data_IF_627227790649
#
_entry.id   IF_627227790649
#
_cell.length_a   1.000
_cell.length_b   1.000
_cell.length_c   1.000
_cell.angle_alpha   90.00
_cell.angle_beta   90.00
_cell.angle_gamma   90.00
#
_symmetry.space_group_name_H-M   'P 1'
#
loop_
_entity.id
_entity.type
_entity.pdbx_description
1 polymer ?
#
# COMPACT_ATOMS: atom_id res chain seq x y z
N UNK A 1 25.07 -12.03 61.99
CA UNK A 1 23.57 -12.63 61.11
C UNK A 1 22.91 -11.66 60.18
N UNK A 2 23.49 -12.10 59.29
CA UNK A 2 22.89 -10.89 57.66
C UNK A 2 21.60 -12.11 57.69
N UNK A 3 20.58 -11.34 57.54
CA UNK A 3 18.89 -11.53 57.21
C UNK A 3 18.56 -10.60 55.89
N UNK A 4 19.21 -11.30 54.91
CA UNK A 4 18.89 -10.99 53.88
C UNK A 4 17.17 -11.81 53.29
N UNK A 5 16.42 -10.41 53.18
CA UNK A 5 14.52 -10.59 52.64
C UNK A 5 15.13 -10.67 50.85
N UNK A 6 15.05 -11.79 50.35
CA UNK A 6 14.77 -11.91 49.01
C UNK A 6 13.61 -11.52 48.56
N UNK A 7 13.88 -10.23 47.64
CA UNK A 7 12.30 -10.10 47.12
C UNK A 7 12.36 -11.35 46.08
N UNK A 8 10.76 -11.72 46.02
CA UNK A 8 10.31 -12.35 45.39
C UNK A 8 9.91 -11.60 43.76
N UNK A 9 10.76 -11.40 43.12
CA UNK A 9 10.34 -11.14 41.80
C UNK A 9 9.69 -12.00 40.73
N UNK A 10 8.57 -12.28 41.26
CA UNK A 10 7.70 -13.36 40.34
C UNK A 10 8.22 -13.59 38.53
N UNK A 11 8.42 -14.26 38.12
CA UNK A 11 8.78 -14.28 36.84
C UNK A 11 7.54 -14.08 35.94
N UNK A 12 7.36 -13.33 34.58
CA UNK A 12 6.33 -13.00 33.97
C UNK A 12 6.25 -13.98 32.50
N UNK A 13 5.09 -14.43 31.68
CA UNK A 13 5.27 -15.02 30.56
C UNK A 13 5.75 -13.80 29.64
N UNK A 14 6.51 -13.78 28.55
CA UNK A 14 7.26 -13.18 27.47
C UNK A 14 5.69 -12.95 26.40
N UNK A 15 5.19 -14.24 26.00
CA UNK A 15 4.30 -13.83 25.22
C UNK A 15 2.89 -13.31 25.65
N UNK A 16 2.00 -13.49 26.67
CA UNK A 16 1.04 -12.85 27.70
C UNK A 16 1.29 -12.01 28.86
N UNK A 17 2.22 -11.88 29.23
CA UNK A 17 2.37 -11.37 30.56
C UNK A 17 1.85 -11.86 31.81
N UNK A 18 1.61 -13.30 31.94
CA UNK A 18 0.42 -13.75 32.95
C UNK A 18 1.81 -14.00 34.06
N UNK A 19 1.84 -14.04 35.43
CA UNK A 19 2.43 -14.09 36.34
C UNK A 19 2.61 -15.63 36.21
N UNK A 20 3.70 -16.39 36.15
CA UNK A 20 4.80 -17.44 36.03
C UNK A 20 5.28 -17.86 37.75
N UNK A 21 4.88 -19.26 38.04
CA UNK A 21 5.94 -19.63 39.10
C UNK A 21 7.49 -19.78 38.81
N UNK A 22 8.16 -19.90 39.38
CA UNK A 22 9.16 -20.18 38.87
C UNK A 22 9.94 -21.55 38.18
N UNK A 23 9.13 -22.48 38.70
CA UNK A 23 8.98 -23.82 38.14
C UNK A 23 8.53 -24.45 36.87
N UNK A 24 7.58 -23.06 35.84
CA UNK A 24 6.84 -23.35 35.31
C UNK A 24 7.52 -23.57 33.52
N UNK A 25 7.49 -24.95 33.17
CA UNK A 25 7.79 -25.00 31.30
C UNK A 25 6.78 -24.58 30.44
N UNK A 26 5.87 -24.71 30.35
CA UNK A 26 4.77 -23.91 30.01
C UNK A 26 4.12 -22.85 30.60
N UNK A 27 3.33 -21.87 29.77
CA UNK A 27 2.86 -20.76 30.63
C UNK A 27 0.57 -21.39 30.50
N UNK A 28 0.15 -21.48 31.85
CA UNK A 28 -0.97 -21.88 31.33
C UNK A 28 -2.32 -20.98 30.84
N UNK A 29 -1.60 -19.61 30.72
CA UNK A 29 -2.85 -18.38 30.27
C UNK A 29 -2.68 -18.36 28.42
N UNK A 30 -1.79 -18.86 27.81
CA UNK A 30 -1.55 -18.94 26.65
C UNK A 30 -0.72 -20.15 26.30
N UNK A 31 -0.44 -21.06 26.81
CA UNK A 31 0.10 -22.29 26.59
C UNK A 31 1.69 -22.23 25.80
N UNK A 32 2.63 -20.98 25.73
CA UNK A 32 3.88 -20.72 25.47
C UNK A 32 4.83 -21.49 26.12
N UNK A 33 6.31 -21.94 25.30
CA UNK A 33 7.20 -22.69 26.49
C UNK A 33 8.00 -21.22 26.85
N UNK A 34 8.45 -21.96 28.26
CA UNK A 34 9.03 -20.65 28.85
C UNK A 34 10.87 -21.41 28.85
N UNK A 35 11.32 -20.76 28.30
CA UNK A 35 13.13 -21.06 27.79
C UNK A 35 13.85 -20.13 28.64
N UNK A 36 14.66 -20.65 29.73
CA UNK A 36 15.44 -20.06 30.49
C UNK A 36 16.99 -19.74 29.77
N UNK A 37 17.14 -18.89 29.48
CA UNK A 37 17.81 -18.43 28.65
C UNK A 37 19.24 -18.40 29.35
N UNK A 38 20.12 -19.07 29.38
CA UNK A 38 21.49 -18.89 30.03
C UNK A 38 22.13 -17.66 29.11
N UNK A 39 22.64 -16.87 30.48
CA UNK A 39 23.67 -15.76 30.24
C UNK A 39 25.05 -16.25 29.65
N UNK A 40 25.67 -15.90 28.69
CA UNK A 40 26.71 -15.62 27.99
C UNK A 40 26.62 -14.34 27.14
N UNK A 41 27.01 -13.30 27.52
CA UNK A 41 28.03 -12.13 26.27
C UNK A 41 28.43 -12.51 24.67
N UNK A 42 27.80 -11.22 23.63
CA UNK A 42 28.10 -10.45 23.28
C UNK A 42 27.30 -9.80 22.97
N UNK A 43 26.18 -9.28 24.13
CA UNK A 43 24.78 -8.39 23.53
C UNK A 43 24.87 -6.95 23.18
N UNK A 44 25.65 -5.89 23.93
CA UNK A 44 26.00 -4.86 24.70
C UNK A 44 25.37 -3.97 23.41
N UNK A 45 26.28 -4.01 22.19
CA UNK A 45 26.34 -2.83 21.12
C UNK A 45 25.52 -3.52 19.81
N UNK A 46 24.82 -4.15 19.76
CA UNK A 46 23.49 -4.95 19.07
C UNK A 46 22.23 -4.84 19.65
N UNK A 47 22.36 -4.86 20.51
CA UNK A 47 21.21 -4.07 21.73
C UNK A 47 21.21 -2.66 21.45
N UNK A 48 21.80 -1.96 21.98
CA UNK A 48 21.85 -0.72 21.51
C UNK A 48 21.40 -0.36 20.06
N UNK A 49 22.25 -0.66 19.29
CA UNK A 49 21.76 -0.19 18.04
C UNK A 49 20.29 -0.71 17.39
N UNK A 50 20.02 -1.90 17.71
CA UNK A 50 18.53 -2.34 17.93
C UNK A 50 18.00 -1.18 18.59
N UNK A 51 17.93 -1.16 19.48
CA UNK A 51 17.03 0.17 20.41
C UNK A 51 16.76 1.25 19.65
N UNK A 52 18.31 1.71 19.24
CA UNK A 52 18.14 3.07 18.79
C UNK A 52 17.55 3.23 17.41
N UNK A 53 17.56 2.06 16.57
CA UNK A 53 16.58 1.96 15.48
C UNK A 53 14.98 1.70 16.37
N UNK A 54 14.80 1.23 17.18
CA UNK A 54 13.51 1.31 17.67
C UNK A 54 12.64 2.88 18.43
N UNK A 55 14.16 3.62 18.70
CA UNK A 55 13.82 4.98 19.24
C UNK A 55 13.40 6.15 17.89
N UNK A 56 13.95 5.32 16.82
CA UNK A 56 13.69 6.15 15.30
C UNK A 56 12.61 6.12 15.05
N UNK A 57 12.48 5.09 14.84
CA UNK A 57 10.87 4.67 14.38
C UNK A 57 9.55 4.88 15.28
N UNK A 58 9.66 5.12 16.59
CA UNK A 58 8.81 5.76 17.65
C UNK A 58 8.68 6.92 17.34
N UNK A 59 9.94 7.96 17.06
CA UNK A 59 10.14 9.16 16.88
C UNK A 59 9.30 9.30 15.35
N UNK A 60 9.42 8.73 14.27
CA UNK A 60 9.08 9.02 13.17
C UNK A 60 7.33 8.62 13.43
N UNK A 61 7.03 7.65 14.21
CA UNK A 61 5.50 7.18 13.96
C UNK A 61 4.72 8.05 15.46
N UNK A 62 5.26 9.31 15.78
CA UNK A 62 4.80 9.92 16.73
C UNK A 62 4.80 11.60 15.82
N UNK A 63 5.74 11.64 14.61
CA UNK A 63 5.07 12.78 13.85
C UNK A 63 4.09 12.85 12.98
N UNK A 64 3.83 11.06 12.89
CA UNK A 64 2.67 10.66 11.88
C UNK A 64 1.73 10.82 12.99
N UNK A 65 1.34 11.41 13.67
CA UNK A 65 0.20 11.66 14.86
C UNK A 65 -0.29 10.51 16.11
N UNK A 66 0.89 9.41 16.08
CA UNK A 66 1.04 8.60 16.81
C UNK A 66 1.08 8.40 18.16
N UNK A 67 0.27 8.01 19.01
CA UNK A 67 0.83 9.00 20.77
C UNK A 67 1.44 7.19 21.26
N UNK A 68 2.64 7.45 21.93
CA UNK A 68 3.00 6.24 22.65
C UNK A 68 2.14 5.82 24.24
N UNK A 69 2.08 4.66 24.24
CA UNK A 69 1.41 4.26 25.04
C UNK A 69 2.18 3.45 25.95
N UNK A 70 2.27 2.51 25.62
CA UNK A 70 3.55 1.62 26.55
C UNK A 70 4.73 1.23 25.59
N UNK A 71 5.99 1.24 26.57
CA UNK A 71 7.60 1.01 25.99
C UNK A 71 8.28 0.37 26.88
N UNK A 72 8.36 -1.11 26.12
CA UNK A 72 9.08 -2.24 27.19
C UNK A 72 10.36 -2.57 26.63
N UNK A 73 11.18 -1.56 25.73
CA UNK A 73 12.24 -0.77 25.33
C UNK A 73 12.66 -2.10 24.17
N UNK A 74 12.23 -3.51 24.10
CA UNK A 74 12.26 -4.07 22.92
C UNK A 74 10.97 -4.01 21.94
N UNK A 75 9.98 -3.52 22.21
CA UNK A 75 8.97 -2.94 21.43
C UNK A 75 8.04 -2.22 21.95
N UNK A 76 7.38 -1.36 21.08
CA UNK A 76 6.69 -0.20 22.05
C UNK A 76 5.07 -0.05 21.21
N UNK A 77 4.41 -0.17 22.26
CA UNK A 77 2.66 0.23 21.75
C UNK A 77 2.11 1.16 21.42
N UNK A 78 2.09 2.16 19.91
CA UNK A 78 1.63 2.91 19.77
C UNK A 78 0.16 2.91 19.53
N UNK A 79 -0.63 3.99 19.89
CA UNK A 79 -2.02 4.54 19.88
C UNK A 79 -2.21 5.44 19.05
N UNK A 80 -3.16 5.30 17.88
CA UNK A 80 -3.65 6.89 17.32
C UNK A 80 -5.16 6.66 17.48
N UNK A 81 -6.01 7.57 17.96
CA UNK A 81 -7.40 7.97 17.95
C UNK A 81 -7.91 8.73 16.91
N UNK A 82 -8.69 8.45 15.99
CA UNK A 82 -9.28 8.94 14.83
C UNK A 82 -11.03 9.20 15.20
N UNK A 83 -11.44 10.17 14.80
CA UNK A 83 -12.87 10.92 14.69
C UNK A 83 -13.57 9.81 13.65
N UNK A 84 -12.84 9.16 12.58
CA UNK A 84 -13.24 8.83 11.32
C UNK A 84 -13.29 9.01 10.31
N UNK A 85 -13.28 8.73 8.97
CA UNK A 85 -13.39 9.75 7.79
C UNK A 85 -13.84 10.72 6.95
N UNK A 86 -13.84 11.55 6.77
CA UNK A 86 -14.73 12.60 6.27
C UNK A 86 -15.93 12.11 5.79
N UNK A 87 -16.00 10.77 4.43
CA UNK A 87 -17.45 10.45 4.07
C UNK A 87 -17.25 9.05 4.74
N UNK A 88 -17.21 8.67 6.12
CA UNK A 88 -18.03 8.07 7.16
C UNK A 88 -18.38 9.22 8.00
N UNK A 89 -18.33 9.89 7.92
CA UNK A 89 -19.54 10.98 8.75
C UNK A 89 -20.41 11.44 8.25
N UNK A 90 -20.11 11.55 6.64
CA UNK A 90 -21.48 12.45 5.45
C UNK A 90 -22.23 10.96 5.45
N UNK A 91 -21.86 9.83 5.42
CA UNK A 91 -22.84 8.58 5.32
C UNK A 91 -24.11 8.63 6.78
N UNK A 92 -23.26 8.59 7.77
CA UNK A 92 -24.04 9.09 9.12
C UNK A 92 -25.02 10.21 8.99
N UNK A 93 -24.49 11.17 8.98
CA UNK A 93 -25.38 12.54 8.35
C UNK A 93 -26.44 12.22 7.47
N UNK A 94 -26.41 11.80 6.42
CA UNK A 94 -26.99 11.38 5.74
C UNK A 94 -28.30 10.88 6.12
N UNK A 95 -27.84 9.31 6.30
CA UNK A 95 -29.17 8.62 7.39
C UNK A 95 -29.50 9.42 8.47
N UNK A 96 -28.69 9.81 9.45
CA UNK A 96 -29.36 10.34 11.19
C UNK A 96 -29.66 11.76 11.30
N UNK A 97 -29.67 12.34 9.54
CA UNK A 97 -29.52 14.46 9.99
C UNK A 97 -31.35 14.48 10.19
N UNK A 98 -32.03 13.04 9.79
CA UNK A 98 -33.57 13.99 8.88
C UNK A 98 -34.20 13.42 10.69
N UNK A 99 -33.45 12.52 11.47
CA UNK A 99 -34.24 12.36 12.96
C UNK A 99 -33.16 12.71 14.05
N UNK A 100 -31.92 13.24 13.88
CA UNK A 100 -31.08 13.33 15.14
C UNK A 100 -30.23 14.78 14.85
N UNK A 101 -30.82 15.54 13.76
CA UNK A 101 -30.26 17.28 13.53
C UNK A 101 -28.66 17.22 13.68
N UNK A 102 -27.87 16.32 13.22
CA UNK A 102 -26.88 15.63 13.35
C UNK A 102 -25.64 15.22 14.87
N UNK A 103 -27.12 15.12 15.61
CA UNK A 103 -26.35 14.33 16.71
C UNK A 103 -26.12 13.32 16.81
N UNK A 104 -26.22 12.32 16.10
CA UNK A 104 -26.04 11.29 15.41
C UNK A 104 -24.52 11.49 14.76
N UNK A 105 -24.33 12.01 14.47
CA UNK A 105 -22.70 12.38 13.66
C UNK A 105 -22.16 12.47 15.06
N UNK A 106 -22.50 13.21 15.72
CA UNK A 106 -21.32 13.69 17.39
C UNK A 106 -21.38 12.40 17.96
N UNK A 107 -22.32 11.66 18.33
CA UNK A 107 -22.37 10.45 18.85
C UNK A 107 -21.05 9.56 18.40
N UNK A 108 -21.50 9.47 17.03
CA UNK A 108 -20.64 8.25 15.77
C UNK A 108 -19.59 8.54 15.92
N UNK A 109 -18.83 9.76 16.15
CA UNK A 109 -17.48 10.53 16.15
C UNK A 109 -17.05 9.93 17.46
N UNK A 110 -17.82 10.23 18.38
CA UNK A 110 -17.36 9.91 19.49
C UNK A 110 -17.13 8.57 20.22
N UNK A 111 -17.86 7.61 19.55
CA UNK A 111 -18.10 6.51 19.56
C UNK A 111 -16.78 5.50 19.18
N UNK A 112 -16.43 6.04 17.57
CA UNK A 112 -15.77 5.73 16.98
C UNK A 112 -13.93 6.03 17.68
N UNK A 113 -14.28 7.47 18.33
CA UNK A 113 -12.96 7.63 19.23
C UNK A 113 -12.58 6.89 20.14
N UNK A 114 -13.78 6.13 21.01
CA UNK A 114 -13.51 5.56 22.28
C UNK A 114 -13.31 4.32 21.85
N UNK A 115 -13.94 3.93 20.70
CA UNK A 115 -13.94 2.11 20.76
C UNK A 115 -13.02 1.97 19.84
N UNK A 116 -12.41 2.62 18.38
CA UNK A 116 -11.59 2.08 17.62
C UNK A 116 -10.53 2.84 17.24
N UNK A 117 -9.96 2.60 18.62
CA UNK A 117 -8.19 3.02 19.09
C UNK A 117 -7.33 1.71 17.77
N UNK A 118 -7.08 2.70 17.01
CA UNK A 118 -5.82 2.18 16.22
C UNK A 118 -4.60 1.83 16.82
N UNK A 119 -4.20 0.65 17.48
CA UNK A 119 -3.37 0.31 18.11
C UNK A 119 -2.31 -0.52 17.26
N UNK A 120 -1.06 0.11 17.09
CA UNK A 120 0.14 -0.67 16.39
C UNK A 120 1.37 -0.96 17.52
N UNK A 121 2.00 -2.19 17.10
CA UNK A 121 3.02 -2.58 18.00
C UNK A 121 4.20 -2.65 17.61
N UNK A 122 5.26 -1.68 17.66
CA UNK A 122 6.84 -1.28 17.08
C UNK A 122 7.39 -2.46 17.68
N UNK A 123 7.89 -3.58 17.12
CA UNK A 123 9.20 -4.78 17.56
C UNK A 123 10.37 -4.02 16.82
N UNK A 124 11.81 -4.72 17.82
CA UNK A 124 12.96 -4.63 17.17
C UNK A 124 14.02 -5.81 16.00
N UNK A 125 12.92 -6.52 15.97
CA UNK A 125 13.01 -7.33 14.75
C UNK A 125 11.48 -7.32 14.08
N UNK A 126 11.62 -7.16 12.27
CA UNK A 126 10.79 -7.68 11.87
C UNK A 126 9.56 -8.65 11.86
N UNK A 127 8.38 -8.94 11.87
CA UNK A 127 7.85 -10.11 11.69
C UNK A 127 6.17 -9.37 11.01
N UNK A 128 6.87 -8.69 9.33
CA UNK A 128 5.43 -7.75 8.90
C UNK A 128 5.31 -8.75 7.76
N UNK A 129 5.43 -9.36 7.22
CA UNK A 129 4.26 -9.79 6.34
C UNK A 129 3.07 -9.96 6.09
N UNK A 130 2.27 -9.96 7.05
CA UNK A 130 0.71 -10.23 7.43
C UNK A 130 -0.21 -9.02 7.37
N UNK A 131 0.66 -7.86 7.42
CA UNK A 131 -0.23 -6.82 7.44
C UNK A 131 -0.78 -5.64 6.46
N UNK A 132 -0.12 -5.95 4.97
CA UNK A 132 0.00 -5.60 4.20
C UNK A 132 -0.89 -6.60 3.29
N UNK A 133 -0.21 -7.94 3.75
CA UNK A 133 -1.27 -9.21 3.21
C UNK A 133 -2.99 -9.03 3.15
N UNK A 134 -2.82 -8.48 4.72
CA UNK A 134 -4.79 -8.81 5.19
C UNK A 134 -5.13 -7.46 4.30
N UNK A 135 -4.74 -6.26 4.29
CA UNK A 135 -5.43 -4.97 3.73
C UNK A 135 -5.84 -5.35 2.27
N UNK A 136 -4.77 -6.02 1.47
CA UNK A 136 -5.48 -6.56 0.50
C UNK A 136 -6.20 -7.56 -0.20
N UNK A 137 -5.82 -8.49 1.08
CA UNK A 137 -6.84 -10.18 1.01
C UNK A 137 -8.40 -9.63 1.74
N UNK A 138 -8.41 -8.11 1.88
CA UNK A 138 -10.22 -7.58 2.41
C UNK A 138 -10.68 -7.08 1.34
N UNK A 139 -9.31 -6.44 0.57
CA UNK A 139 -10.19 -5.35 -0.89
C UNK A 139 -10.46 -6.37 -2.04
N UNK A 140 -10.16 -7.49 -1.97
CA UNK A 140 -9.76 -8.50 -3.12
C UNK A 140 -11.05 -9.42 -2.58
N UNK A 141 -11.53 -9.85 -1.20
CA UNK A 141 -12.95 -10.23 -0.84
C UNK A 141 -13.73 -9.62 -1.37
N UNK A 142 -13.61 -8.19 -0.89
CA UNK A 142 -14.72 -7.26 -1.02
C UNK A 142 -15.60 -7.13 -2.43
N UNK A 143 -14.49 -7.21 -3.84
CA UNK A 143 -14.45 -7.31 -5.23
C UNK A 143 -15.28 -8.50 -5.25
N UNK A 144 -14.75 -9.65 -5.02
CA UNK A 144 -15.44 -11.23 -5.46
C UNK A 144 -16.78 -10.97 -4.61
N UNK A 145 -16.74 -10.73 -3.50
CA UNK A 145 -18.63 -10.95 -2.96
C UNK A 145 -19.47 -9.72 -3.80
N UNK A 146 -19.54 -8.55 -3.97
CA UNK A 146 -19.76 -7.84 -4.72
C UNK A 146 -20.22 -8.10 -6.34
N UNK A 147 -19.48 -8.82 -7.16
CA UNK A 147 -19.50 -9.38 -8.21
C UNK A 147 -20.06 -10.90 -8.16
N UNK A 148 -20.26 -11.85 -6.99
CA UNK A 148 -21.02 -12.42 -6.75
C UNK A 148 -22.21 -12.34 -6.76
N UNK A 149 -22.47 -11.30 -5.91
CA UNK A 149 -23.92 -10.52 -5.78
C UNK A 149 -24.49 -10.01 -7.14
N UNK A 150 -24.01 -9.47 -7.93
CA UNK A 150 -24.18 -8.77 -9.03
C UNK A 150 -24.73 -10.24 -10.03
N UNK A 151 -23.78 -11.09 -9.94
CA UNK A 151 -24.52 -12.19 -10.81
C UNK A 151 -25.60 -12.91 -10.41
N UNK A 152 -25.61 -13.50 -8.94
CA UNK A 152 -26.71 -13.99 -8.65
C UNK A 152 -28.11 -12.71 -8.96
N UNK A 153 -27.87 -11.47 -8.93
CA UNK A 153 -29.25 -10.57 -9.37
C UNK A 153 -29.41 -10.49 -10.66
N UNK A 154 -27.79 -10.83 -11.79
CA UNK A 154 -28.63 -10.93 -13.02
C UNK A 154 -28.99 -11.95 -13.54
N UNK A 155 -28.47 -13.61 -12.74
CA UNK A 155 -29.42 -15.05 -12.66
C UNK A 155 -30.87 -14.93 -12.49
N UNK A 156 -31.41 -14.13 -11.26
CA UNK A 156 -32.72 -14.02 -11.09
C UNK A 156 -33.29 -13.06 -11.71
N UNK A 157 -32.79 -12.09 -12.42
CA UNK A 157 -33.74 -11.37 -13.33
C UNK A 157 -33.87 -11.80 -14.34
N UNK A 158 -32.95 -13.03 -15.00
CA UNK A 158 -33.16 -13.53 -16.45
C UNK A 158 -34.25 -14.32 -15.74
N UNK A 159 -33.99 -15.36 -14.49
CA UNK A 159 -35.04 -16.65 -14.71
C UNK A 159 -36.80 -15.75 -14.34
N UNK A 160 -36.82 -14.76 -13.99
CA UNK A 160 -37.95 -14.03 -13.95
C UNK A 160 -38.62 -13.71 -15.43
N UNK A 161 -37.42 -13.16 -15.51
CA UNK A 161 -37.84 -13.16 -17.28
C UNK A 161 -38.30 -13.71 -18.17
N UNK A 162 -37.79 -15.00 -18.19
CA UNK A 162 -38.20 -16.36 -18.57
C UNK A 162 -39.67 -16.59 -18.09
N UNK A 163 -40.37 -16.87 -16.61
CA UNK A 163 -41.33 -16.83 -16.28
C UNK A 163 -42.35 -16.38 -17.04
N UNK A 164 -42.07 -14.74 -17.16
CA UNK A 164 -43.48 -14.27 -17.62
C UNK A 164 -42.98 -13.48 -19.12
N UNK A 165 -42.09 -14.34 -20.08
CA UNK A 165 -41.87 -14.33 -21.24
C UNK A 165 -42.77 -13.48 -22.55
N UNK A 166 -43.69 -13.92 -21.79
CA UNK A 166 -45.13 -13.33 -22.78
C UNK A 166 -45.51 -12.04 -22.82
N UNK A 167 -44.89 -11.35 -21.66
CA UNK A 167 -45.50 -9.99 -20.97
C UNK A 167 -44.28 -8.81 -21.74
N UNK A 168 -44.72 -7.50 -22.27
CA UNK A 168 -43.69 -6.78 -22.85
C UNK A 168 -42.83 -6.19 -21.62
N UNK A 169 -42.96 -6.91 -20.24
CA UNK A 169 -41.69 -6.85 -19.20
C UNK A 169 -40.41 -7.19 -19.40
N UNK A 170 -40.63 -8.35 -20.24
CA UNK A 170 -39.60 -9.59 -20.65
C UNK A 170 -37.81 -8.42 -20.91
N UNK A 171 -38.28 -7.77 -22.28
CA UNK A 171 -37.11 -7.25 -22.24
C UNK A 171 -36.35 -5.96 -21.34
N UNK A 172 -37.04 -5.79 -20.55
CA UNK A 172 -36.74 -4.80 -19.50
C UNK A 172 -35.86 -5.64 -18.51
N UNK A 173 -36.41 -6.72 -18.08
CA UNK A 173 -35.81 -7.69 -17.35
C UNK A 173 -34.41 -8.31 -17.54
N UNK A 174 -34.47 -8.44 -18.96
CA UNK A 174 -33.13 -8.68 -19.88
C UNK A 174 -32.00 -8.08 -20.08
N UNK A 175 -32.12 -7.01 -19.97
CA UNK A 175 -31.37 -5.12 -19.95
C UNK A 175 -31.13 -5.25 -18.80
N UNK A 176 -31.89 -5.30 -17.44
CA UNK A 176 -31.45 -5.42 -15.99
C UNK A 176 -30.45 -5.97 -16.00
N UNK A 177 -30.86 -7.78 -16.04
CA UNK A 177 -29.86 -8.71 -15.81
C UNK A 177 -28.87 -8.95 -16.78
N UNK A 178 -28.81 -7.71 -17.71
CA UNK A 178 -27.33 -7.85 -18.48
C UNK A 178 -26.13 -6.38 -17.93
N UNK A 179 -26.73 -5.56 -17.24
CA UNK A 179 -26.36 -4.32 -16.54
C UNK A 179 -25.98 -4.90 -15.53
N UNK A 180 -26.21 -5.43 -14.33
CA UNK A 180 -25.98 -6.40 -13.41
C UNK A 180 -24.45 -7.47 -14.11
N UNK A 181 -25.05 -8.28 -15.22
CA UNK A 181 -24.12 -8.95 -15.34
C UNK A 181 -22.54 -8.45 -15.68
N UNK A 182 -22.91 -7.28 -16.39
CA UNK A 182 -21.75 -6.29 -16.61
C UNK A 182 -21.47 -5.63 -15.94
N UNK A 183 -21.58 -5.31 -14.82
CA UNK A 183 -21.18 -4.35 -13.54
C UNK A 183 -20.72 -5.59 -12.26
N UNK A 184 -21.44 -6.55 -12.49
CA UNK A 184 -20.40 -7.87 -11.90
C UNK A 184 -19.12 -8.13 -12.49
N UNK A 185 -19.15 -8.35 -14.07
CA UNK A 185 -17.96 -8.44 -14.44
C UNK A 185 -16.41 -7.04 -14.18
N UNK A 186 -16.92 -6.67 -14.74
CA UNK A 186 -16.35 -5.12 -13.98
C UNK A 186 -15.63 -4.97 -12.65
N UNK A 187 -16.48 -5.34 -11.25
CA UNK A 187 -15.96 -5.57 -10.59
C UNK A 187 -15.42 -6.94 -10.07
N UNK A 188 -14.63 -7.43 -10.87
CA UNK A 188 -13.58 -8.62 -10.65
C UNK A 188 -12.36 -7.69 -10.55
N UNK A 189 -11.87 -7.61 -9.34
CA UNK A 189 -10.38 -7.50 -9.06
C UNK A 189 -9.63 -7.36 -10.63
N UNK A 190 -9.68 -8.39 -10.94
CA UNK A 190 -8.30 -8.64 -12.40
C UNK A 190 -9.26 -7.32 -13.55
N UNK A 191 -10.35 -7.50 -13.77
CA UNK A 191 -10.94 -6.38 -14.83
C UNK A 191 -10.91 -5.18 -14.26
N UNK A 192 -11.32 -4.68 -13.06
CA UNK A 192 -11.15 -3.29 -12.53
C UNK A 192 -9.99 -2.96 -12.48
N UNK A 193 -8.98 -3.93 -12.58
CA UNK A 193 -7.73 -3.25 -12.68
C UNK A 193 -6.86 -3.09 -13.88
N UNK A 194 -7.14 -3.77 -14.78
CA UNK A 194 -6.72 -3.84 -16.33
C UNK A 194 -7.76 -2.27 -16.85
N UNK A 195 -8.72 -2.01 -16.28
CA UNK A 195 -9.87 -0.95 -16.62
C UNK A 195 -9.19 0.33 -16.18
N UNK A 196 -9.01 0.27 -14.66
CA UNK A 196 -7.73 1.58 -14.43
C UNK A 196 -6.26 1.75 -14.97
N UNK A 197 -5.94 0.95 -15.90
CA UNK A 197 -4.64 0.79 -16.62
C UNK A 197 -5.20 1.04 -17.97
N UNK A 198 -6.20 1.64 -18.49
CA UNK A 198 -6.60 2.16 -19.98
C UNK A 198 -5.60 3.35 -20.44
N UNK A 199 -4.69 2.67 -21.81
CA UNK A 199 -4.49 3.68 -22.68
C UNK A 199 -5.46 4.29 -23.34
N UNK A 200 -4.77 5.57 -24.14
CA UNK A 200 -5.65 6.11 -25.40
C UNK A 200 -5.92 5.14 -26.26
N UNK A 201 -7.51 5.19 -26.76
CA UNK A 201 -8.14 4.10 -27.58
C UNK A 201 -6.91 3.79 -28.89
N UNK A 202 -6.10 4.83 -28.88
CA UNK A 202 -5.24 4.91 -30.46
C UNK A 202 -3.74 3.80 -30.13
N UNK A 203 -3.63 3.62 -28.70
CA UNK A 203 -2.44 2.84 -28.69
C UNK A 203 -3.06 1.37 -28.91
N UNK A 204 -2.06 0.99 -29.88
CA UNK A 204 -1.91 -0.44 -30.45
C UNK A 204 -0.72 -1.06 -30.22
N UNK A 205 -0.25 -2.21 -29.51
CA UNK A 205 1.77 -2.80 -29.70
C UNK A 205 1.58 -2.85 -28.28
N UNK A 206 3.06 -2.93 -28.26
CA UNK A 206 3.61 -2.87 -26.83
C UNK A 206 4.10 -1.65 -26.35
N UNK A 207 3.29 -1.41 -25.27
CA UNK A 207 3.75 -0.19 -24.09
C UNK A 207 4.26 -0.56 -23.34
N UNK A 208 5.34 0.56 -22.79
CA UNK A 208 6.04 0.18 -21.44
C UNK A 208 5.46 1.55 -20.82
N UNK A 209 5.46 1.48 -19.01
CA UNK A 209 5.11 2.21 -18.40
C UNK A 209 5.71 2.32 -17.27
N UNK A 210 6.01 3.46 -16.66
CA UNK A 210 6.88 2.99 -15.27
C UNK A 210 6.02 4.07 -14.46
N UNK A 211 5.45 3.16 -13.41
CA UNK A 211 4.54 4.10 -11.95
C UNK A 211 5.50 4.07 -11.14
N UNK A 212 5.58 5.07 -10.23
CA UNK A 212 6.58 5.64 -9.34
C UNK A 212 5.51 5.99 -8.04
N UNK A 213 5.60 4.95 -7.05
CA UNK A 213 5.24 5.25 -5.77
C UNK A 213 5.85 5.54 -4.60
N UNK A 214 6.03 6.25 -3.43
CA UNK A 214 6.35 6.69 -2.76
C UNK A 214 6.30 5.72 -1.32
N UNK A 215 7.75 4.76 -1.09
CA UNK A 215 7.53 3.69 0.20
C UNK A 215 8.30 3.90 1.23
N UNK A 216 7.27 3.32 2.10
CA UNK A 216 8.81 3.99 3.31
C UNK A 216 8.77 2.22 3.46
N UNK A 217 10.22 1.47 3.56
CA UNK A 217 10.56 0.31 3.85
C UNK A 217 11.48 -0.01 3.87
N UNK A 218 12.06 0.39 5.52
CA UNK A 218 13.64 -0.13 5.42
C UNK A 218 14.24 -1.27 5.69
N UNK A 219 13.78 -2.45 5.47
CA UNK A 219 14.22 -3.75 5.33
C UNK A 219 14.43 -4.23 3.39
N UNK A 220 14.01 -3.46 3.15
CA UNK A 220 14.44 -3.65 1.34
C UNK A 220 15.85 -2.99 1.07
N UNK A 221 16.76 -3.68 0.52
CA UNK A 221 17.69 -2.94 -0.05
C UNK A 221 17.66 -2.05 -1.61
N UNK A 222 18.14 -1.29 -1.04
CA UNK A 222 18.24 -0.15 -2.53
C UNK A 222 19.14 -0.73 -3.88
N UNK A 223 18.08 -0.95 -4.76
CA UNK A 223 18.76 -1.33 -6.01
C UNK A 223 19.86 -1.08 -6.44
N UNK A 224 20.25 0.09 -6.19
CA UNK A 224 21.41 1.12 -6.86
C UNK A 224 22.85 1.02 -5.85
N UNK A 225 22.25 1.53 -4.57
CA UNK A 225 23.67 1.73 -3.43
C UNK A 225 23.26 0.04 -2.23
N UNK A 226 22.42 -0.65 -2.57
CA UNK A 226 22.51 -1.93 -1.62
C UNK A 226 21.93 -1.18 -0.16
N UNK A 227 22.20 0.14 0.55
CA UNK A 227 21.69 0.81 1.62
C UNK A 227 20.41 0.09 1.97
N UNK A 228 19.70 0.47 2.81
CA UNK A 228 17.93 0.10 3.51
C UNK A 228 17.49 1.62 2.40
N UNK A 229 16.35 0.96 2.13
CA UNK A 229 15.15 1.97 1.02
C UNK A 229 14.78 3.31 2.22
N UNK A 230 14.34 2.69 3.54
CA UNK A 230 13.46 3.48 4.66
C UNK A 230 12.68 4.12 3.81
N UNK A 231 12.44 6.05 3.34
CA UNK A 231 11.54 6.60 2.92
C UNK A 231 12.63 6.80 1.63
N UNK A 232 11.88 6.28 0.44
CA UNK A 232 12.72 5.89 -0.94
C UNK A 232 10.93 5.61 -1.87
N UNK A 233 11.94 5.43 -3.17
CA UNK A 233 10.22 4.94 -4.13
C UNK A 233 10.40 4.12 -4.71
N UNK A 234 9.32 3.56 -5.14
CA UNK A 234 9.20 2.16 -6.18
C UNK A 234 9.14 2.53 -6.98
N UNK A 235 9.95 1.62 -8.28
CA UNK A 235 9.53 1.54 -9.06
C UNK A 235 8.59 0.84 -10.06
N UNK A 236 7.89 0.63 -10.60
CA UNK A 236 6.93 -0.90 -10.91
C UNK A 236 7.01 -0.31 -12.18
N UNK A 237 7.73 -1.27 -13.28
CA UNK A 237 7.91 -1.30 -14.62
C UNK A 237 6.92 -2.42 -15.02
N UNK A 238 5.76 -1.82 -16.46
CA UNK A 238 4.56 -2.73 -16.53
C UNK A 238 5.37 -3.17 -18.57
N UNK A 239 4.81 -4.24 -18.73
CA UNK A 239 5.63 -4.38 -20.46
C UNK A 239 4.68 -5.11 -21.12
N UNK A 240 3.69 -4.14 -21.58
CA UNK A 240 2.21 -4.86 -22.08
C UNK A 240 1.97 -4.80 -23.30
N UNK A 241 1.26 -5.75 -23.59
CA UNK A 241 0.69 -6.06 -24.99
C UNK A 241 -0.99 -4.83 -25.09
N UNK A 242 -1.21 -3.69 -25.36
CA UNK A 242 -2.32 -3.20 -25.78
C UNK A 242 -3.07 -3.42 -27.27
N UNK A 243 -4.17 -3.52 -26.98
CA UNK A 243 -5.69 -3.48 -28.11
C UNK A 243 -6.64 -2.45 -28.21
N UNK A 244 -6.09 -1.32 -28.49
CA UNK A 244 -7.44 -0.94 -28.51
C UNK A 244 -7.33 0.15 -27.06
N UNK A 245 -6.16 0.26 -26.59
CA UNK A 245 -5.63 0.90 -25.57
C UNK A 245 -5.94 -0.07 -24.01
N UNK A 246 -6.75 -1.22 -24.68
CA UNK A 246 -6.94 -2.32 -23.38
C UNK A 246 -5.78 -3.07 -23.53
N UNK A 247 -4.73 -3.17 -21.72
CA UNK A 247 -4.01 -4.23 -21.67
C UNK A 247 -4.34 -5.45 -21.79
N UNK A 248 -3.80 -6.23 -22.58
CA UNK A 248 -4.08 -7.98 -22.86
C UNK A 248 -3.38 -8.54 -22.09
N UNK A 249 -2.23 -8.61 -22.40
CA UNK A 249 -1.05 -9.02 -21.45
C UNK A 249 0.22 -8.55 -21.37
N UNK A 250 0.97 -9.18 -20.24
CA UNK A 250 2.38 -7.97 -19.54
C UNK A 250 2.87 -8.63 -19.20
N UNK A 251 4.54 -8.11 -18.26
CA UNK A 251 4.75 -8.47 -17.48
C UNK A 251 5.24 -7.25 -16.44
N UNK A 252 5.16 -7.23 -15.37
CA UNK A 252 5.61 -6.46 -14.58
C UNK A 252 6.80 -6.71 -13.61
N UNK A 253 7.84 -5.94 -13.42
CA UNK A 253 8.99 -5.78 -12.49
C UNK A 253 8.59 -4.26 -11.63
N UNK A 254 9.85 -4.72 -10.40
CA UNK A 254 9.60 -3.62 -9.62
C UNK A 254 11.33 -3.59 -9.10
N UNK A 255 11.67 -1.89 -8.60
CA UNK A 255 12.31 -1.89 -8.15
C UNK A 255 12.25 -0.68 -7.26
N UNK A 256 13.33 -0.75 -6.24
CA UNK A 256 13.16 0.15 -5.00
C UNK A 256 14.50 1.03 -4.64
N UNK A 257 14.13 2.50 -4.55
CA UNK A 257 15.41 3.46 -4.67
C UNK A 257 15.07 4.13 -3.63
N UNK A 258 16.73 4.18 -2.65
CA UNK A 258 16.37 5.16 -1.47
C UNK A 258 16.54 6.68 -2.32
N UNK A 259 16.03 7.57 -1.10
CA UNK A 259 15.69 8.86 -1.72
C UNK A 259 17.30 9.64 -2.51
N UNK A 260 17.83 9.00 -2.26
CA UNK A 260 19.27 9.99 -2.65
C UNK A 260 19.61 8.96 -3.98
N UNK A 261 19.30 8.13 -4.34
CA UNK A 261 19.61 7.01 -5.78
C UNK A 261 18.28 7.88 -6.77
N UNK A 262 17.24 7.88 -5.82
CA UNK A 262 16.14 7.89 -6.76
C UNK A 262 16.16 9.36 -7.72
N UNK A 263 16.90 10.39 -6.67
CA UNK A 263 17.40 11.65 -7.12
C UNK A 263 18.41 12.03 -8.03
N UNK A 264 19.32 10.99 -7.85
CA UNK A 264 20.35 10.79 -8.83
C UNK A 264 19.92 10.53 -10.35
N UNK A 265 19.03 9.76 -10.47
CA UNK A 265 19.06 9.32 -11.73
C UNK A 265 17.91 10.32 -12.43
N UNK A 266 17.52 11.12 -11.82
CA UNK A 266 16.42 12.01 -12.53
C UNK A 266 17.47 12.98 -13.04
N UNK A 267 18.75 13.21 -12.86
CA UNK A 267 19.31 14.41 -12.73
C UNK A 267 20.34 13.84 -14.12
N UNK A 268 20.46 12.89 -14.96
CA UNK A 268 20.88 11.91 -15.90
C UNK A 268 20.00 13.01 -16.98
N UNK A 269 20.39 13.23 -17.94
CA UNK A 269 20.19 13.63 -19.34
C UNK A 269 19.59 12.02 -20.02
N UNK A 270 18.65 11.90 -20.60
CA UNK A 270 18.12 10.82 -21.78
C UNK A 270 18.90 10.89 -22.94
N UNK A 271 19.74 9.60 -22.99
CA UNK A 271 20.19 9.52 -23.86
C UNK A 271 19.62 9.66 -25.41
N UNK A 272 19.31 10.58 -26.00
CA UNK A 272 18.44 10.84 -27.41
C UNK A 272 18.16 9.45 -27.97
N UNK A 273 16.97 9.41 -27.96
CA UNK A 273 16.33 8.48 -28.68
C UNK A 273 16.99 8.44 -30.40
N UNK A 274 16.93 6.95 -30.58
CA UNK A 274 17.48 7.24 -32.33
C UNK A 274 17.00 7.66 -33.61
N UNK A 275 16.14 7.98 -33.18
CA UNK A 275 14.97 9.26 -34.31
C UNK A 275 15.54 10.73 -34.90
N UNK A 276 16.60 11.41 -33.74
CA UNK A 276 16.82 12.65 -34.49
C UNK A 276 17.89 12.69 -34.65
N UNK A 277 18.60 11.95 -35.81
CA UNK A 277 19.12 12.55 -36.75
C UNK A 277 18.75 14.35 -37.37
N UNK A 278 19.71 15.13 -37.24
CA UNK A 278 19.13 16.34 -38.22
C UNK A 278 19.44 15.93 -39.32
N UNK A 279 18.35 15.67 -40.27
CA UNK A 279 18.35 16.01 -41.40
C UNK A 279 19.54 16.65 -41.92
N UNK A 280 20.57 16.42 -42.58
CA UNK A 280 21.92 17.01 -43.57
C UNK A 280 20.85 17.76 -44.51
N UNK A 281 21.43 19.24 -44.59
CA UNK A 281 20.69 20.17 -45.28
C UNK A 281 21.24 19.71 -47.13
N UNK A 282 20.72 19.77 -47.71
CA UNK A 282 21.10 20.12 -49.02
C UNK A 282 21.81 20.76 -49.32
N UNK A 283 23.44 21.20 -49.71
CA UNK A 283 24.21 22.42 -50.13
C UNK A 283 23.48 22.43 -51.36
N UNK A 284 22.90 23.60 -51.57
CA UNK A 284 22.43 24.50 -52.78
C UNK A 284 23.78 25.41 -53.09
N UNK A 285 24.71 24.92 -53.98
CA UNK A 285 25.30 25.90 -54.69
C UNK A 285 24.71 26.89 -55.35
N UNK A 286 25.40 27.94 -54.90
CA UNK A 286 25.29 29.51 -55.33
C UNK A 286 26.99 30.51 -55.32
N UNK A 287 27.48 29.99 -56.44
CA UNK A 287 27.90 30.70 -57.27
C UNK A 287 27.87 31.82 -56.91
N UNK A 288 29.06 32.49 -55.86
CA UNK A 288 29.38 34.04 -55.57
C UNK A 288 31.31 34.28 -55.87
N UNK A 289 31.57 34.46 -56.49
CA UNK A 289 32.73 34.83 -56.27
C UNK A 289 33.06 36.16 -57.37
N UNK A 290 32.48 37.14 -56.93
CA UNK A 290 33.63 38.24 -56.25
C UNK A 290 34.33 39.55 -56.70
N UNK A 291 33.43 41.09 -56.57
CA UNK A 291 34.18 42.07 -57.13
C UNK A 291 34.22 42.83 -55.96
N UNK A 292 35.58 42.95 -55.34
CA UNK A 292 36.11 43.93 -53.82
C UNK A 292 36.96 44.49 -54.60
N UNK A 293 37.13 46.11 -54.74
CA UNK A 293 38.03 47.11 -55.08
C UNK A 293 39.24 47.46 -54.03
N UNK A 294 40.64 47.49 -54.46
CA UNK A 294 41.52 48.50 -54.51
C UNK A 294 41.77 49.30 -53.17
N UNK A 295 42.99 48.83 -52.88
CA UNK A 295 44.18 49.63 -51.50
C UNK A 295 45.25 48.45 -51.19
N UNK A 296 46.22 48.18 -51.19
CA UNK A 296 47.37 49.14 -51.39
C UNK A 296 48.58 48.60 -51.96
N UNK A 297 49.28 49.63 -53.03
CA UNK A 297 50.44 49.35 -53.47
C UNK A 297 51.14 48.99 -54.72
#
# INVERSE_FOLDING_TARGET
MDGQRRDQDGTYCSNCGATLEPSMTYCPSCGERIDRHDDRSPSNATDSASRHRLESRIAAAVRDGWRLEHDFGDHAVMVRRTFGSADEHLLVALVTVWWTMGIGNVLYGTYKYVEDADRMVLRTEPHDDDSAEQASLDSHLLGRVTAAVCWLTAAVLAAIGVVIAASGLSPVLYALAAGFAFLGLISLPSVSDRLARRHSLLTNGRTRTVEERTVVDYDRPCTACSEPVGRGLERIYRAEISVFGFPVTGSEGRNYYCRRCANADVAKPQPASPGDRPQAEPETDLTKTSTDPTRLD
#
